data_IF_697340574908
#
_entry.id   IF_697340574908
#
_cell.length_a   1.000
_cell.length_b   1.000
_cell.length_c   1.000
_cell.angle_alpha   90.00
_cell.angle_beta   90.00
_cell.angle_gamma   90.00
#
_symmetry.space_group_name_H-M   'P 1'
#
loop_
_entity.id
_entity.type
_entity.pdbx_description
1 polymer ?
#
# COMPACT_ATOMS: atom_id res chain seq x y z
N UNK A 1 -26.49 -35.87 -42.68
CA UNK A 1 -25.64 -34.92 -42.10
C UNK A 1 -24.19 -35.57 -41.33
N UNK A 2 -23.18 -35.31 -41.39
CA UNK A 2 -21.94 -35.72 -41.37
C UNK A 2 -21.44 -35.66 -40.06
N UNK A 3 -21.31 -36.56 -39.26
CA UNK A 3 -20.95 -37.07 -38.11
C UNK A 3 -19.37 -35.82 -37.99
N UNK A 4 -18.49 -35.76 -38.65
CA UNK A 4 -17.20 -35.07 -38.88
C UNK A 4 -18.05 -33.45 -39.26
N UNK A 5 -18.93 -33.15 -39.75
CA UNK A 5 -18.77 -31.61 -40.18
C UNK A 5 -19.32 -31.24 -38.75
N UNK A 6 -20.20 -31.61 -37.57
CA UNK A 6 -20.82 -31.57 -36.32
C UNK A 6 -19.68 -31.40 -35.58
N UNK A 7 -18.13 -31.62 -35.43
CA UNK A 7 -17.20 -32.30 -34.79
C UNK A 7 -16.37 -30.74 -35.18
N UNK A 8 -16.22 -30.23 -36.45
CA UNK A 8 -15.82 -29.22 -37.40
C UNK A 8 -16.51 -28.00 -36.74
N UNK A 9 -17.67 -28.27 -36.59
CA UNK A 9 -18.44 -26.89 -36.37
C UNK A 9 -18.11 -26.71 -34.55
N UNK A 10 -18.39 -27.38 -33.71
CA UNK A 10 -17.72 -27.21 -32.50
C UNK A 10 -16.51 -26.80 -32.74
N UNK A 11 -15.13 -27.11 -33.17
CA UNK A 11 -14.45 -26.88 -33.07
C UNK A 11 -13.61 -25.53 -33.71
N UNK A 12 -14.89 -24.77 -34.59
CA UNK A 12 -14.69 -23.67 -35.22
C UNK A 12 -16.03 -22.65 -34.23
N UNK A 13 -16.30 -22.94 -33.46
CA UNK A 13 -17.12 -21.71 -32.29
C UNK A 13 -15.46 -21.42 -31.91
N UNK A 14 -15.71 -20.37 -31.52
CA UNK A 14 -14.98 -19.34 -30.94
C UNK A 14 -14.81 -19.52 -29.58
N UNK A 15 -13.54 -20.49 -28.83
CA UNK A 15 -13.61 -20.03 -27.38
C UNK A 15 -14.24 -18.84 -26.94
N UNK A 16 -14.84 -18.79 -26.39
CA UNK A 16 -15.92 -17.35 -25.52
C UNK A 16 -14.19 -16.64 -25.00
N UNK A 17 -13.31 -16.60 -25.51
CA UNK A 17 -12.08 -16.06 -24.47
C UNK A 17 -12.36 -14.36 -23.84
N UNK A 18 -12.70 -15.21 -22.76
CA UNK A 18 -12.89 -13.82 -21.48
C UNK A 18 -14.07 -13.17 -21.62
N UNK A 19 -15.06 -13.77 -20.50
CA UNK A 19 -16.04 -12.32 -20.18
C UNK A 19 -15.07 -11.96 -19.28
N UNK A 20 -14.79 -10.30 -20.40
CA UNK A 20 -13.75 -9.47 -19.34
C UNK A 20 -14.61 -8.16 -18.47
N UNK A 21 -15.10 -8.77 -17.75
CA UNK A 21 -15.23 -7.83 -16.46
C UNK A 21 -14.61 -6.67 -16.25
N UNK A 22 -15.46 -5.55 -15.96
CA UNK A 22 -14.93 -4.18 -15.71
C UNK A 22 -15.94 -3.70 -14.59
N UNK A 23 -15.05 -2.71 -13.86
CA UNK A 23 -15.60 -2.52 -12.01
C UNK A 23 -15.25 -0.80 -12.36
N UNK A 24 -16.29 -0.18 -12.38
CA UNK A 24 -16.38 1.19 -12.57
C UNK A 24 -17.17 1.50 -11.46
N UNK A 25 -16.79 3.12 -10.47
CA UNK A 25 -17.51 3.13 -9.06
C UNK A 25 -18.34 4.50 -9.93
N UNK A 26 -19.46 4.51 -10.35
CA UNK A 26 -20.31 5.41 -10.98
C UNK A 26 -20.28 6.86 -9.44
N UNK A 27 -20.23 6.43 -8.22
CA UNK A 27 -20.39 7.29 -7.06
C UNK A 27 -19.46 7.79 -6.70
N UNK A 28 -18.35 7.30 -7.53
CA UNK A 28 -16.96 8.32 -6.55
C UNK A 28 -16.01 7.89 -8.13
N UNK A 29 -16.16 8.46 -8.75
CA UNK A 29 -14.89 8.21 -9.94
C UNK A 29 -13.69 8.93 -9.79
N UNK A 30 -13.47 8.70 -8.94
CA UNK A 30 -11.31 8.40 -8.36
C UNK A 30 -10.85 7.40 -9.26
N UNK A 31 -9.52 8.08 -9.85
CA UNK A 31 -8.79 7.07 -10.56
C UNK A 31 -8.36 5.92 -9.63
N UNK A 32 -8.45 4.62 -10.04
CA UNK A 32 -7.99 4.41 -9.34
C UNK A 32 -6.17 4.21 -9.04
N UNK A 33 -5.10 3.86 -7.81
CA UNK A 33 -3.69 4.49 -7.57
C UNK A 33 -3.25 3.03 -7.56
N UNK A 34 -3.36 2.05 -6.75
CA UNK A 34 -2.80 0.71 -7.00
C UNK A 34 -4.14 -0.48 -6.70
N UNK A 35 -3.33 -1.69 -7.15
CA UNK A 35 -4.20 -2.92 -7.38
C UNK A 35 -3.24 -3.99 -6.92
N UNK A 36 -3.66 -4.70 -6.16
CA UNK A 36 -3.23 -6.01 -5.54
C UNK A 36 -3.98 -7.18 -5.76
N UNK A 37 -3.48 -8.79 -6.65
CA UNK A 37 -4.79 -9.36 -6.34
C UNK A 37 -4.14 -10.32 -5.54
N UNK A 38 -4.81 -11.17 -4.93
CA UNK A 38 -4.56 -12.43 -3.53
C UNK A 38 -4.38 -13.92 -4.22
N UNK A 39 -3.24 -14.07 -4.94
CA UNK A 39 -3.18 -15.32 -5.54
C UNK A 39 -3.86 -16.58 -5.27
N UNK A 40 -4.15 -16.82 -4.01
CA UNK A 40 -5.24 -18.07 -3.63
C UNK A 40 -6.73 -17.78 -3.91
N UNK A 41 -7.54 -16.49 -3.91
CA UNK A 41 -8.52 -16.14 -3.92
C UNK A 41 -9.14 -15.78 -5.28
N UNK A 42 -8.14 -15.43 -6.09
CA UNK A 42 -8.12 -14.24 -6.94
C UNK A 42 -8.92 -12.91 -6.36
N UNK A 43 -9.01 -12.50 -5.54
CA UNK A 43 -9.97 -11.43 -5.20
C UNK A 43 -9.16 -10.54 -5.46
N UNK A 44 -9.29 -9.13 -5.46
CA UNK A 44 -8.79 -7.83 -6.54
C UNK A 44 -8.94 -6.72 -5.60
N UNK A 45 -7.94 -6.24 -4.50
CA UNK A 45 -7.85 -5.35 -4.05
C UNK A 45 -7.48 -4.13 -4.43
N UNK A 46 -8.36 -2.81 -4.92
CA UNK A 46 -7.80 -1.60 -4.85
C UNK A 46 -7.62 -0.55 -4.41
N UNK A 47 -7.14 0.44 -4.81
CA UNK A 47 -7.02 1.66 -4.32
C UNK A 47 -7.36 2.77 -4.62
N UNK A 48 -7.97 3.90 -4.81
CA UNK A 48 -8.50 5.22 -5.09
C UNK A 48 -7.84 6.41 -4.18
N UNK A 49 -8.11 7.35 -4.77
CA UNK A 49 -7.98 8.94 -3.63
C UNK A 49 -9.22 8.43 -2.56
N UNK A 50 -8.95 8.83 -1.48
CA UNK A 50 -10.03 8.48 -0.24
C UNK A 50 -10.59 7.23 -0.20
N UNK A 51 -10.39 6.01 -0.90
CA UNK A 51 -11.14 5.08 -0.96
C UNK A 51 -10.05 3.71 -1.01
N UNK A 52 -10.70 2.49 -0.82
CA UNK A 52 -9.71 1.04 -0.53
C UNK A 52 -11.36 0.20 -1.20
N UNK A 53 -11.24 -1.13 -2.14
CA UNK A 53 -12.34 -1.40 -2.78
C UNK A 53 -11.50 -2.89 -2.65
N UNK A 54 -12.41 -3.84 -2.17
CA UNK A 54 -12.25 -5.46 -2.45
C UNK A 54 -13.35 -5.98 -3.35
N UNK A 55 -12.96 -6.67 -4.32
CA UNK A 55 -13.85 -6.96 -5.98
C UNK A 55 -13.25 -8.48 -5.48
N UNK A 56 -14.49 -9.04 -5.91
CA UNK A 56 -14.52 -10.74 -6.66
C UNK A 56 -13.20 -10.63 -7.48
N UNK A 57 -13.05 -12.01 -7.92
CA UNK A 57 -12.54 -12.08 -9.26
C UNK A 57 -13.09 -12.08 -10.67
N UNK A 58 -14.51 -11.81 -10.57
CA UNK A 58 -15.11 -10.89 -11.39
C UNK A 58 -15.21 -9.35 -11.68
N UNK A 59 -14.72 -8.93 -10.60
CA UNK A 59 -14.49 -7.67 -10.33
C UNK A 59 -15.94 -7.05 -10.03
N UNK A 60 -16.71 -7.82 -9.34
CA UNK A 60 -17.94 -7.48 -8.66
C UNK A 60 -17.41 -6.43 -7.21
N UNK A 61 -18.18 -5.27 -6.52
CA UNK A 61 -17.92 -5.17 -5.18
C UNK A 61 -18.67 -5.59 -4.39
N UNK A 62 -17.27 -6.33 -3.36
CA UNK A 62 -18.12 -7.13 -2.41
C UNK A 62 -17.25 -6.29 -1.03
N UNK A 63 -16.37 -5.21 -1.19
CA UNK A 63 -16.41 -4.58 -0.23
C UNK A 63 -15.88 -3.12 -0.11
N UNK A 64 -16.30 -1.64 0.22
CA UNK A 64 -15.32 -0.52 -0.17
C UNK A 64 -15.31 0.48 1.84
N UNK A 65 -14.27 0.89 1.47
CA UNK A 65 -14.20 1.79 2.59
C UNK A 65 -13.55 2.82 2.70
N UNK A 66 -14.49 4.24 3.00
CA UNK A 66 -14.03 5.26 2.98
C UNK A 66 -12.64 5.74 3.94
N UNK A 67 -11.57 5.89 3.24
CA UNK A 67 -9.79 6.20 3.72
C UNK A 67 -9.43 7.87 3.58
N UNK A 68 -10.28 8.38 3.52
CA UNK A 68 -10.60 9.99 3.55
C UNK A 68 -11.43 10.60 3.19
N UNK A 69 -11.24 11.95 2.98
CA UNK A 69 -9.85 13.03 3.66
C UNK A 69 -10.08 12.83 5.13
N UNK A 70 -9.33 12.87 5.41
CA UNK A 70 -9.11 13.17 7.43
C UNK A 70 -8.42 14.59 7.59
N UNK A 71 -8.55 14.88 8.76
CA UNK A 71 -7.93 16.01 9.59
C UNK A 71 -6.37 15.67 9.58
N UNK A 72 -5.24 16.47 8.81
CA UNK A 72 -4.22 16.26 9.08
C UNK A 72 -3.64 17.23 8.67
N UNK A 73 -2.10 17.13 8.46
CA UNK A 73 -1.07 18.43 8.49
C UNK A 73 0.22 17.83 8.23
N UNK A 74 1.21 18.51 6.95
CA UNK A 74 2.28 17.41 6.67
C UNK A 74 2.83 17.73 7.95
N UNK A 75 3.48 18.93 8.68
CA UNK A 75 4.05 18.92 9.79
C UNK A 75 4.42 18.53 11.05
N UNK A 76 3.00 17.59 10.99
CA UNK A 76 2.41 17.03 12.29
C UNK A 76 2.36 15.41 12.23
N UNK A 77 2.91 14.77 13.35
CA UNK A 77 2.39 12.83 13.55
C UNK A 77 0.51 12.89 14.07
N UNK A 78 0.54 11.68 13.13
CA UNK A 78 -0.96 11.80 13.19
C UNK A 78 -1.35 11.69 14.71
N UNK A 79 -3.36 11.98 14.77
CA UNK A 79 -3.31 12.13 16.22
C UNK A 79 -3.13 10.49 17.26
N UNK A 80 -3.07 10.67 17.93
CA UNK A 80 -3.55 12.09 18.91
C UNK A 80 -2.70 13.01 19.41
N UNK A 81 -1.10 12.70 19.08
CA UNK A 81 0.19 13.55 18.91
C UNK A 81 -0.59 14.95 18.93
N UNK A 82 0.13 15.66 19.77
CA UNK A 82 0.19 16.93 19.84
C UNK A 82 0.79 17.53 18.11
N UNK A 83 -0.16 18.73 17.30
CA UNK A 83 0.22 19.51 16.50
C UNK A 83 -0.04 21.00 16.45
N UNK A 84 1.69 21.65 16.26
CA UNK A 84 1.37 22.74 16.47
C UNK A 84 0.60 23.83 15.18
N UNK A 85 0.64 22.93 14.28
CA UNK A 85 0.25 23.64 13.14
C UNK A 85 -1.38 23.12 13.08
N UNK A 86 -1.93 24.10 12.49
CA UNK A 86 -3.47 23.80 12.11
C UNK A 86 -4.07 22.85 11.15
N UNK A 87 -4.47 21.59 11.73
CA UNK A 87 -5.03 20.41 10.51
C UNK A 87 -6.37 20.74 9.58
N UNK A 88 -6.11 20.62 9.01
CA UNK A 88 -7.13 20.74 7.55
C UNK A 88 -7.92 19.58 7.08
N UNK A 89 -9.12 19.19 6.20
CA UNK A 89 -9.32 17.96 5.53
C UNK A 89 -7.95 18.18 4.71
N UNK A 90 -7.46 16.43 4.43
CA UNK A 90 -6.84 15.99 3.11
C UNK A 90 -6.88 15.13 2.57
N UNK A 91 -6.62 14.71 1.41
CA UNK A 91 -7.56 13.64 0.53
C UNK A 91 -6.44 12.54 0.76
N UNK A 92 -6.43 10.97 1.18
CA UNK A 92 -5.50 10.03 1.08
C UNK A 92 -5.49 9.60 -0.05
N UNK A 93 -4.42 9.63 -0.43
CA UNK A 93 -3.86 8.97 -1.87
C UNK A 93 -3.29 7.77 -1.69
N UNK A 94 -2.88 6.83 -2.36
CA UNK A 94 -2.23 5.12 -1.90
C UNK A 94 -1.42 5.37 -2.60
N UNK A 95 -0.43 5.21 -1.60
CA UNK A 95 1.25 4.90 -2.51
C UNK A 95 1.63 3.33 -2.78
N UNK A 96 1.23 2.53 -1.18
CA UNK A 96 1.66 1.65 -1.75
C UNK A 96 0.19 0.48 -1.42
N UNK A 97 0.32 -0.65 -1.65
CA UNK A 97 -0.69 -1.67 -1.65
C UNK A 97 -0.36 -2.77 -1.73
N UNK A 98 -0.17 -3.58 -1.02
CA UNK A 98 0.30 -5.09 -0.35
C UNK A 98 -0.13 -6.30 0.28
N UNK A 99 -0.13 -7.36 -0.33
CA UNK A 99 -0.58 -8.33 0.67
C UNK A 99 0.82 -8.83 1.77
N UNK A 100 0.52 -8.80 3.07
CA UNK A 100 1.43 -9.55 4.15
C UNK A 100 0.93 -10.60 4.22
N UNK A 101 2.05 -11.95 4.16
CA UNK A 101 1.42 -13.22 4.39
C UNK A 101 1.33 -13.64 5.81
N UNK A 102 0.69 -12.59 6.93
CA UNK A 102 0.94 -13.27 8.01
C UNK A 102 0.74 -14.87 8.34
N UNK A 103 1.30 -14.93 9.76
CA UNK A 103 1.11 -16.57 9.87
C UNK A 103 -0.15 -17.34 10.24
N UNK A 104 -0.95 -16.36 10.92
CA UNK A 104 -2.07 -16.68 11.42
C UNK A 104 -2.93 -16.52 10.07
N UNK A 105 -3.00 -15.62 9.50
CA UNK A 105 -3.96 -14.34 8.04
C UNK A 105 -3.33 -13.67 7.87
N UNK A 106 -3.27 -14.07 6.01
CA UNK A 106 -3.40 -12.94 5.48
C UNK A 106 -3.66 -11.69 5.22
N UNK A 107 -2.89 -10.08 5.33
CA UNK A 107 -3.22 -9.00 5.58
C UNK A 107 -3.31 -7.93 4.36
N UNK A 108 -4.46 -6.90 4.12
CA UNK A 108 -3.88 -6.13 2.89
C UNK A 108 -3.05 -4.89 3.71
N UNK A 109 -1.79 -4.55 3.08
CA UNK A 109 -1.13 -3.43 3.92
C UNK A 109 -1.74 -2.15 2.85
N UNK A 110 -1.54 -0.98 3.09
CA UNK A 110 -2.51 -0.03 2.48
C UNK A 110 -1.65 1.65 3.44
N UNK A 111 -0.18 2.34 2.70
CA UNK A 111 0.41 3.34 2.66
C UNK A 111 0.03 4.39 2.09
N UNK A 112 -0.25 5.68 2.35
CA UNK A 112 -0.46 7.12 1.65
C UNK A 112 -0.13 7.78 1.87
N UNK A 113 -0.66 8.83 1.68
CA UNK A 113 -0.35 10.71 1.57
C UNK A 113 -0.46 10.87 3.14
N UNK A 114 -1.55 10.84 4.21
CA UNK A 114 -1.98 11.07 5.04
C UNK A 114 -1.17 10.67 6.51
N UNK A 115 -1.16 11.47 7.41
CA UNK A 115 -0.06 10.79 8.71
C UNK A 115 1.21 10.64 8.51
N UNK A 116 1.97 11.27 7.91
CA UNK A 116 3.21 11.05 7.36
C UNK A 116 3.48 9.75 6.50
N UNK A 117 2.79 9.13 6.03
CA UNK A 117 2.30 8.08 5.55
C UNK A 117 2.46 6.81 5.82
N UNK A 118 2.18 7.02 7.54
CA UNK A 118 1.72 5.71 8.26
C UNK A 118 0.79 4.30 7.60
N UNK A 119 1.40 3.55 7.82
CA UNK A 119 0.39 1.93 7.07
C UNK A 119 -0.99 1.81 7.97
N UNK A 120 -1.47 1.26 7.39
CA UNK A 120 -2.60 0.14 7.78
C UNK A 120 -2.89 -1.42 7.33
N UNK A 121 -3.06 -2.01 8.03
CA UNK A 121 -3.29 -3.26 7.64
C UNK A 121 -5.24 -3.31 8.35
N UNK A 122 -5.10 -4.14 7.37
CA UNK A 122 -6.57 -4.80 7.14
C UNK A 122 -6.97 -6.24 6.71
N UNK A 123 -7.76 -7.15 7.62
CA UNK A 123 -8.36 -8.23 7.05
C UNK A 123 -8.47 -8.80 5.38
N UNK A 124 -8.18 -9.28 5.32
CA UNK A 124 -8.84 -9.58 3.17
C UNK A 124 -9.95 -10.00 3.51
N UNK A 125 -10.42 -10.45 4.55
CA UNK A 125 -12.22 -11.45 4.03
C UNK A 125 -12.90 -9.86 3.74
N UNK A 126 -12.43 -8.58 4.29
CA UNK A 126 -13.74 -7.37 4.37
C UNK A 126 -12.96 -6.44 4.69
N UNK A 127 -12.25 -5.84 3.71
CA UNK A 127 -11.82 -3.89 4.10
C UNK A 127 -12.52 -3.43 4.21
N UNK A 128 -14.36 -3.38 4.70
CA UNK A 128 -15.25 -2.08 4.93
C UNK A 128 -14.83 -1.67 6.82
N UNK A 129 -15.41 -0.22 6.78
CA UNK A 129 -15.73 0.39 7.71
C UNK A 129 -16.34 -1.01 9.23
N UNK A 130 -15.48 -0.84 10.11
CA UNK A 130 -16.07 -1.23 11.27
C UNK A 130 -15.30 -3.28 11.63
N UNK A 131 -14.46 -3.09 11.00
CA UNK A 131 -13.44 -4.28 11.04
C UNK A 131 -11.97 -4.25 11.49
N UNK A 132 -11.47 -5.26 12.24
CA UNK A 132 -9.81 -5.45 12.49
C UNK A 132 -9.14 -4.79 11.29
N UNK A 133 -8.59 -3.33 11.81
CA UNK A 133 -7.85 -2.50 11.13
C UNK A 133 -7.03 -2.16 11.90
N UNK A 134 -5.30 -1.69 11.85
CA UNK A 134 -4.50 -1.62 12.70
C UNK A 134 -3.65 -0.39 11.92
N UNK A 135 -3.50 0.67 12.43
CA UNK A 135 -1.84 1.69 12.26
C UNK A 135 -0.94 0.78 12.76
N UNK A 136 0.44 0.74 11.43
CA UNK A 136 1.50 0.40 12.31
C UNK A 136 2.24 1.12 12.57
N UNK A 137 2.42 0.83 13.71
CA UNK A 137 3.65 1.62 14.38
C UNK A 137 4.93 1.75 14.10
N UNK A 138 6.12 2.14 14.67
CA UNK A 138 5.66 3.11 15.96
C UNK A 138 5.20 4.75 15.24
N UNK A 139 3.99 5.27 15.83
CA UNK A 139 3.62 6.30 15.01
C UNK A 139 3.88 7.79 15.06
N UNK A 140 5.00 7.77 15.57
CA UNK A 140 6.29 8.34 16.44
C UNK A 140 7.83 8.26 15.45
N UNK A 141 7.68 7.41 14.92
CA UNK A 141 9.01 6.48 14.15
C UNK A 141 9.07 6.81 12.65
N UNK A 142 10.01 6.79 12.17
CA UNK A 142 10.57 6.74 10.91
C UNK A 142 10.22 5.77 9.99
N UNK A 143 10.34 4.19 11.32
CA UNK A 143 9.92 3.06 10.72
C UNK A 143 8.66 2.98 10.17
N UNK A 144 7.54 3.50 10.55
CA UNK A 144 6.04 3.73 10.16
C UNK A 144 6.08 4.05 9.16
N UNK A 145 6.84 5.50 8.66
CA UNK A 145 6.72 6.53 7.40
C UNK A 145 7.28 5.46 6.10
N UNK A 146 6.01 4.84 5.35
CA UNK A 146 6.14 4.07 3.93
C UNK A 146 5.98 4.70 2.96
N UNK A 147 4.49 5.48 3.00
CA UNK A 147 4.08 6.32 2.27
C UNK A 147 4.34 8.14 2.33
N UNK A 148 3.47 8.60 1.28
CA UNK A 148 4.10 10.25 1.56
C UNK A 148 3.44 10.72 0.52
N UNK A 149 3.44 11.89 0.72
CA UNK A 149 3.33 13.33 -0.59
C UNK A 149 3.79 13.06 -1.99
N UNK A 150 5.40 12.71 -1.67
CA UNK A 150 6.07 12.34 -2.87
C UNK A 150 5.47 10.54 -3.58
N UNK A 151 6.46 10.53 -4.13
CA UNK A 151 6.25 8.51 -4.59
C UNK A 151 7.01 7.97 -4.05
N UNK A 152 6.16 6.76 -3.64
CA UNK A 152 6.63 6.01 -2.62
C UNK A 152 6.29 4.56 -3.53
N UNK A 153 7.44 3.38 -3.48
CA UNK A 153 7.44 1.71 -3.79
C UNK A 153 8.22 1.39 -2.72
N UNK A 154 6.69 -0.25 -2.65
CA UNK A 154 7.08 -1.35 -1.19
C UNK A 154 7.06 -2.22 -1.83
N UNK A 155 7.63 -3.67 -1.14
CA UNK A 155 7.17 -5.29 -1.73
C UNK A 155 7.40 -6.25 -0.83
N UNK A 156 7.01 -7.02 -0.35
CA UNK A 156 7.55 -7.70 0.74
C UNK A 156 8.52 -9.07 -0.18
N UNK A 157 9.16 -9.19 0.51
CA UNK A 157 10.24 -10.32 -0.13
C UNK A 157 10.93 -10.95 1.10
N UNK A 158 12.40 -11.98 0.51
CA UNK A 158 12.84 -12.49 1.89
C UNK A 158 13.79 -11.18 2.02
N UNK A 159 14.43 -11.58 3.84
CA UNK A 159 15.13 -10.27 4.22
C UNK A 159 16.01 -11.39 4.47
N UNK A 160 17.12 -11.18 5.73
CA UNK A 160 18.16 -12.23 6.64
C UNK A 160 17.29 -12.81 7.03
N UNK A 161 18.10 -14.15 7.18
CA UNK A 161 17.64 -15.33 7.52
C UNK A 161 16.24 -16.27 7.16
N UNK A 162 16.05 -15.65 5.86
CA UNK A 162 14.49 -15.80 5.65
C UNK A 162 13.62 -15.27 6.09
N UNK A 163 13.37 -14.15 6.49
CA UNK A 163 12.48 -13.66 7.25
C UNK A 163 11.55 -12.87 5.95
N UNK A 164 10.29 -12.64 5.86
CA UNK A 164 9.34 -11.44 5.51
C UNK A 164 9.63 -9.98 5.64
N UNK A 165 10.52 -9.40 5.04
CA UNK A 165 10.70 -8.10 4.72
C UNK A 165 10.03 -7.27 4.05
N UNK A 166 9.36 -6.08 4.48
CA UNK A 166 9.19 -5.04 3.28
C UNK A 166 10.37 -3.79 3.49
N UNK A 167 10.56 -4.39 1.66
CA UNK A 167 11.30 -3.25 1.08
C UNK A 167 10.76 -2.03 0.43
N UNK A 168 11.06 -1.05 0.75
CA UNK A 168 10.38 0.22 0.49
C UNK A 168 11.55 1.46 0.30
N UNK A 169 11.16 2.08 -1.28
CA UNK A 169 11.82 3.49 -1.67
C UNK A 169 10.48 4.43 -1.40
N UNK A 170 11.26 6.00 -0.78
CA UNK A 170 10.22 6.87 -0.86
C UNK A 170 11.08 7.89 -1.63
N UNK A 171 10.10 8.66 -2.19
CA UNK A 171 10.75 9.76 -2.79
C UNK A 171 10.86 11.11 -1.71
N UNK A 172 12.01 12.35 -1.39
CA UNK A 172 11.40 13.07 -1.05
C UNK A 172 10.31 13.82 -1.09
N UNK A 173 9.54 14.39 0.15
CA UNK A 173 8.38 15.45 -0.05
C UNK A 173 8.51 16.87 1.04
N UNK A 174 7.65 17.56 1.23
CA UNK A 174 7.18 18.46 1.78
C UNK A 174 7.61 18.21 3.24
N UNK A 175 7.50 17.28 3.97
CA UNK A 175 7.40 16.99 5.58
C UNK A 175 8.70 17.26 6.12
N UNK A 176 8.89 18.13 7.40
CA UNK A 176 10.04 18.44 8.25
C UNK A 176 11.13 17.26 8.41
N UNK A 177 12.17 17.56 8.49
CA UNK A 177 13.61 16.78 8.04
C UNK A 177 13.63 15.61 9.23
N UNK A 178 12.64 15.97 10.70
CA UNK A 178 12.77 14.67 11.45
C UNK A 178 12.00 13.77 11.03
N UNK A 179 10.73 13.78 10.29
CA UNK A 179 10.01 13.04 9.44
C UNK A 179 10.29 12.53 8.70
N UNK A 180 11.53 12.90 7.96
CA UNK A 180 11.91 12.41 6.84
C UNK A 180 12.05 10.60 7.12
N UNK A 181 11.51 9.32 6.52
CA UNK A 181 12.38 8.32 6.52
C UNK A 181 13.62 8.09 5.44
N UNK A 182 14.66 7.24 5.58
CA UNK A 182 15.13 6.46 5.11
C UNK A 182 14.76 6.21 3.33
N UNK A 183 15.64 6.68 2.17
CA UNK A 183 15.02 7.03 1.25
C UNK A 183 14.68 5.49 0.17
N UNK A 184 15.56 4.61 0.96
CA UNK A 184 16.00 3.05 0.45
C UNK A 184 15.93 2.39 1.96
N UNK A 185 14.87 1.37 2.62
CA UNK A 185 14.87 1.04 3.59
C UNK A 185 14.58 -0.69 3.60
N UNK A 186 14.62 -1.20 4.32
CA UNK A 186 14.19 -2.79 4.99
C UNK A 186 13.70 -3.11 6.27
N UNK A 187 12.73 -3.78 6.34
CA UNK A 187 11.78 -3.07 7.47
C UNK A 187 10.77 -4.69 7.78
N UNK A 188 10.99 -4.87 9.12
CA UNK A 188 10.44 -6.35 9.41
C UNK A 188 8.77 -6.13 9.95
N UNK A 189 7.98 -6.89 10.56
CA UNK A 189 6.42 -6.40 10.64
C UNK A 189 6.27 -7.02 11.63
N UNK A 190 6.30 -6.94 13.04
CA UNK A 190 6.22 -7.23 14.12
C UNK A 190 5.16 -7.29 14.95
N UNK A 191 4.54 -8.33 15.66
CA UNK A 191 3.34 -8.03 16.44
C UNK A 191 3.27 -8.08 18.03
N UNK A 192 2.99 -6.84 18.58
CA UNK A 192 3.26 -7.35 19.84
C UNK A 192 1.70 -6.41 20.61
N UNK A 193 1.65 -7.59 21.13
CA UNK A 193 -0.54 -7.09 22.21
C UNK A 193 -1.24 -6.69 21.04
N UNK A 194 -1.30 -7.69 20.16
CA UNK A 194 -2.35 -7.59 19.25
C UNK A 194 -2.18 -6.14 18.02
N UNK A 195 -1.30 -5.62 18.46
CA UNK A 195 -1.05 -4.30 17.23
C UNK A 195 0.20 -4.76 16.76
N UNK A 196 0.32 -4.08 15.25
CA UNK A 196 1.53 -4.17 14.53
C UNK A 196 3.19 -3.28 14.65
N UNK A 197 3.97 -3.24 14.86
CA UNK A 197 4.77 -2.21 14.28
C UNK A 197 5.74 -2.85 13.09
N UNK A 198 6.28 -2.04 12.49
CA UNK A 198 8.00 -1.82 11.66
C UNK A 198 8.78 -1.72 12.62
N UNK A 199 10.04 -2.55 12.54
CA UNK A 199 11.40 -2.07 12.93
C UNK A 199 12.29 -2.16 11.98
N UNK A 200 13.18 -1.84 11.63
CA UNK A 200 14.27 -1.92 10.84
C UNK A 200 14.76 -3.21 10.69
N UNK A 201 14.98 -3.99 9.66
CA UNK A 201 15.09 -5.26 9.66
C UNK A 201 16.53 -5.61 9.97
N UNK A 202 17.64 -4.47 10.13
CA UNK A 202 18.88 -4.21 10.70
C UNK A 202 19.15 -2.79 11.42
N UNK A 203 19.19 -2.73 12.49
CA UNK A 203 19.46 -1.50 12.71
C UNK A 203 20.75 -1.81 14.52
N UNK A 204 21.48 -2.02 14.39
CA UNK A 204 22.39 -2.28 15.23
C UNK A 204 23.78 -1.35 14.93
N UNK A 205 24.98 -1.00 15.98
CA UNK A 205 25.61 0.02 15.73
C UNK A 205 26.49 -0.58 14.70
N UNK A 206 26.69 0.29 13.90
CA UNK A 206 27.41 -0.25 12.37
C UNK A 206 26.82 -1.03 11.49
N UNK A 207 25.60 -1.57 11.44
CA UNK A 207 24.71 -2.22 10.41
C UNK A 207 23.18 -1.65 10.70
N UNK A 208 23.23 -0.77 9.31
CA UNK A 208 22.17 -0.19 8.79
C UNK A 208 21.56 -0.58 7.31
N UNK A 209 20.45 -0.81 7.38
CA UNK A 209 20.33 -1.54 5.77
C UNK A 209 19.46 -0.69 5.41
N UNK A 210 19.97 0.64 4.40
CA UNK A 210 19.24 1.60 4.00
C UNK A 210 20.13 2.84 3.33
N UNK A 211 19.52 3.45 2.76
CA UNK A 211 20.54 4.57 2.25
C UNK A 211 19.84 6.05 2.94
N UNK A 212 20.56 5.86 3.84
CA UNK A 212 19.87 7.72 4.20
C UNK A 212 20.86 9.06 3.62
N UNK A 213 20.51 9.77 3.21
CA UNK A 213 21.25 11.24 2.93
C UNK A 213 21.26 11.84 3.62
N UNK A 214 22.32 12.62 3.85
CA UNK A 214 22.77 13.45 4.87
C UNK A 214 21.89 14.70 4.46
N UNK A 215 21.45 15.51 5.69
CA UNK A 215 20.36 16.43 5.40
C UNK A 215 21.06 17.68 5.22
N UNK A 216 22.48 17.72 5.08
CA UNK A 216 22.60 19.02 4.50
C UNK A 216 22.41 18.99 2.79
N UNK A 217 22.85 17.67 2.06
CA UNK A 217 22.77 17.78 1.13
C UNK A 217 21.54 17.27 0.31
N UNK A 218 20.79 16.98 0.87
CA UNK A 218 19.63 15.94 0.57
C UNK A 218 18.46 16.19 -0.59
N UNK A 219 18.49 18.33 -0.56
CA UNK A 219 17.94 18.72 -1.89
C UNK A 219 19.05 18.66 -3.11
N UNK A 220 20.23 18.07 -3.11
CA UNK A 220 21.00 18.33 -4.19
C UNK A 220 20.71 16.51 -4.56
N UNK A 221 20.61 15.65 -4.16
CA UNK A 221 20.11 14.12 -4.48
C UNK A 221 18.60 14.30 -5.21
N UNK A 222 19.14 14.33 -6.72
CA UNK A 222 17.96 14.17 -7.72
C UNK A 222 18.15 13.35 -8.00
N UNK A 223 17.14 12.13 -8.26
CA UNK A 223 16.84 10.90 -8.66
C UNK A 223 16.49 11.55 -10.04
N UNK A 224 17.36 11.00 -11.22
CA UNK A 224 17.04 11.75 -12.59
C UNK A 224 15.57 11.27 -12.91
N UNK A 225 14.74 12.54 -13.45
CA UNK A 225 13.21 12.70 -14.12
C UNK A 225 13.45 11.08 -15.07
N UNK A 226 12.59 10.40 -14.62
CA UNK A 226 12.22 9.28 -15.42
C UNK A 226 11.68 9.80 -16.75
N UNK A 227 12.84 9.95 -17.51
CA UNK A 227 12.59 10.14 -19.08
C UNK A 227 10.78 8.91 -19.29
N UNK A 228 10.09 9.63 -19.67
CA UNK A 228 8.85 8.80 -20.10
C UNK A 228 9.23 8.53 -21.88
N UNK A 229 9.73 7.28 -21.77
CA UNK A 229 9.97 6.76 -23.40
C UNK A 229 8.28 6.46 -23.77
#
# INVERSE_FOLDING_TARGET
MNLLLILILILLLPASYANLGTFEDVRDPSVFQRVVVFNRTREVFASARNALYHLSPDLRLLGKVSTGPFMDNATCLHPPYPCGGRRAPRPQDNRVLEIFHHPESPLLLSCGTLYQGVCTLRTLSDVSEGRKSWSVGPLNGSEAFVGGAGSSVAFFGPGFGGQTTLWSAVSHDERPDEFLPPAVSSRILVQRGGQFFFEYAQDSEGQYTGVRFDARYRRLYKMAPDKKK
#
